data_IF_008486606799
#
_entry.id   IF_008486606799
#
_cell.length_a   1.000
_cell.length_b   1.000
_cell.length_c   1.000
_cell.angle_alpha   90.00
_cell.angle_beta   90.00
_cell.angle_gamma   90.00
#
_symmetry.space_group_name_H-M   'P 1'
#
loop_
_entity.id
_entity.type
_entity.pdbx_description
1 polymer ?
#
# COMPACT_ATOMS: atom_id res chain seq x y z
N UNK A 1 -4.52 -5.17 -21.54
CA UNK A 1 -5.85 -4.89 -22.41
C UNK A 1 -5.48 -2.64 -22.71
N UNK A 2 -5.48 -2.49 -21.60
CA UNK A 2 -5.41 -0.68 -21.36
C UNK A 2 -4.30 -0.16 -21.81
N UNK A 3 -2.90 -0.78 -21.44
CA UNK A 3 -1.48 -0.06 -21.83
C UNK A 3 -1.71 0.68 -20.34
N UNK A 4 -2.48 0.60 -19.30
CA UNK A 4 -2.07 1.78 -18.53
C UNK A 4 -0.92 1.09 -17.48
N UNK A 5 0.03 1.97 -17.74
CA UNK A 5 1.50 1.83 -16.54
C UNK A 5 1.52 2.17 -15.36
N UNK A 6 0.81 3.29 -14.81
CA UNK A 6 0.83 3.42 -13.52
C UNK A 6 -0.66 3.83 -12.94
N UNK A 7 -0.89 3.16 -11.60
CA UNK A 7 -1.65 3.52 -11.65
C UNK A 7 -2.00 3.34 -10.12
N UNK A 8 -2.59 4.47 -9.02
CA UNK A 8 -2.82 5.11 -8.03
C UNK A 8 -4.01 4.63 -6.80
N UNK A 9 -3.32 4.86 -6.04
CA UNK A 9 -4.69 3.83 -4.76
C UNK A 9 -4.07 4.10 -2.89
N UNK A 10 -5.40 4.62 -2.23
CA UNK A 10 -4.44 4.92 -0.94
C UNK A 10 -3.68 3.77 -0.40
N UNK A 11 -4.11 2.89 -0.71
CA UNK A 11 -3.04 1.72 -0.34
C UNK A 11 -3.77 0.26 -0.62
N UNK A 12 -2.73 -0.52 -1.07
CA UNK A 12 -2.92 -1.98 -1.53
C UNK A 12 -3.40 -2.94 -0.65
N UNK A 13 -4.15 -3.44 -1.03
CA UNK A 13 -4.50 -5.05 -0.14
C UNK A 13 -3.19 -5.67 0.17
N UNK A 14 -3.29 -6.94 1.07
CA UNK A 14 -1.98 -7.64 1.57
C UNK A 14 -2.32 -9.07 2.35
N UNK A 15 -1.59 -9.53 2.56
CA UNK A 15 -2.11 -10.69 3.97
C UNK A 15 -2.93 -10.11 4.83
N UNK A 16 -4.02 -10.65 5.63
CA UNK A 16 -4.61 -10.01 6.53
C UNK A 16 -3.82 -11.08 7.76
N UNK A 17 -4.41 -10.51 9.25
CA UNK A 17 -3.72 -10.74 10.28
C UNK A 17 -4.73 -12.43 10.48
N UNK A 18 -3.92 -13.08 11.15
CA UNK A 18 -4.48 -14.66 11.04
C UNK A 18 -4.45 -15.53 9.81
N UNK A 19 -3.58 -14.95 8.99
CA UNK A 19 -3.54 -15.71 7.45
C UNK A 19 -3.44 -16.94 7.39
N UNK A 20 -2.29 -17.25 8.63
CA UNK A 20 -2.06 -18.82 8.65
C UNK A 20 -2.99 -19.51 9.04
N UNK A 21 -4.02 -19.34 9.46
CA UNK A 21 -5.57 -20.31 9.99
C UNK A 21 -6.39 -20.16 8.92
N UNK A 22 -6.79 -18.76 7.96
CA UNK A 22 -7.37 -18.45 6.93
C UNK A 22 -7.56 -18.74 5.84
N UNK A 23 -5.65 -18.32 5.28
CA UNK A 23 -5.51 -18.05 3.97
C UNK A 23 -6.28 -17.02 3.40
N UNK A 24 -6.38 -15.76 4.10
CA UNK A 24 -7.24 -14.92 3.58
C UNK A 24 -6.01 -13.53 2.99
N UNK A 25 -5.84 -13.43 1.71
CA UNK A 25 -4.82 -13.01 1.21
C UNK A 25 -5.90 -12.21 -0.05
N UNK A 26 -5.28 -11.12 -0.29
CA UNK A 26 -5.93 -10.08 -1.32
C UNK A 26 -5.16 -10.56 -2.11
N UNK A 27 -6.57 -10.30 -3.50
CA UNK A 27 -6.22 -10.53 -4.79
C UNK A 27 -5.26 -9.66 -5.26
N UNK A 28 -5.40 -8.50 -5.32
CA UNK A 28 -4.09 -7.26 -5.54
C UNK A 28 -2.60 -7.77 -5.53
N UNK A 29 -2.49 -8.53 -4.30
CA UNK A 29 -1.30 -9.46 -4.39
C UNK A 29 -0.79 -10.30 -5.81
N UNK A 30 -2.16 -10.97 -6.56
CA UNK A 30 -1.47 -11.57 -7.28
C UNK A 30 -1.57 -11.12 -8.54
N UNK A 31 -2.25 -9.76 -8.65
CA UNK A 31 -2.54 -8.72 -9.99
C UNK A 31 -1.36 -8.09 -9.87
N UNK A 32 -0.38 -7.69 -9.10
CA UNK A 32 0.66 -7.01 -8.80
C UNK A 32 1.60 -8.24 -9.36
N UNK A 33 1.42 -9.25 -9.04
CA UNK A 33 2.64 -10.21 -9.34
C UNK A 33 2.22 -10.71 -11.19
N UNK A 34 1.40 -10.24 -12.00
CA UNK A 34 0.66 -10.88 -13.25
C UNK A 34 0.68 -9.44 -13.85
N UNK A 35 0.98 -8.44 -13.82
CA UNK A 35 0.04 -6.81 -14.20
C UNK A 35 1.77 -6.27 -14.42
N UNK A 36 1.92 -6.07 -15.80
CA UNK A 36 3.05 -4.95 -15.98
C UNK A 36 2.29 -3.51 -15.13
N UNK A 37 2.39 -3.37 -14.20
CA UNK A 37 1.84 -1.10 -13.34
C UNK A 37 2.45 -1.62 -12.21
N UNK A 38 3.27 0.29 -12.25
CA UNK A 38 3.40 0.81 -10.76
C UNK A 38 1.78 1.25 -10.38
N UNK A 39 1.73 0.23 -8.98
CA UNK A 39 1.18 0.83 -8.22
C UNK A 39 1.63 1.87 -7.02
N UNK A 40 1.29 3.13 -6.99
CA UNK A 40 1.73 4.63 -6.47
C UNK A 40 0.79 4.32 -5.55
N UNK A 41 0.61 4.17 -3.72
CA UNK A 41 0.15 3.93 -2.82
C UNK A 41 0.88 3.66 -1.44
N UNK A 42 0.25 4.60 -0.27
CA UNK A 42 0.75 4.50 1.18
C UNK A 42 1.17 3.23 1.99
N UNK A 43 1.19 2.05 0.84
CA UNK A 43 1.92 0.86 1.53
C UNK A 43 0.75 -0.11 1.37
N UNK A 44 0.53 -1.12 2.09
CA UNK A 44 -0.53 -1.94 2.50
C UNK A 44 -1.28 -1.59 3.37
N UNK A 45 -2.40 -1.27 3.35
CA UNK A 45 -3.74 -0.61 4.16
C UNK A 45 -2.94 -1.25 5.43
N UNK A 46 -2.98 -0.93 7.04
CA UNK A 46 -2.67 -0.76 8.28
C UNK A 46 -3.38 -2.07 9.11
N UNK A 47 -4.79 -2.35 8.62
CA UNK A 47 -5.46 -3.38 9.07
C UNK A 47 -4.86 -5.05 8.41
N UNK A 48 -3.86 -4.81 7.76
CA UNK A 48 -3.36 -5.90 7.10
C UNK A 48 -2.11 -6.39 8.05
N UNK A 49 -1.53 -7.42 7.65
CA UNK A 49 -0.09 -7.87 8.17
C UNK A 49 0.88 -7.40 6.83
N UNK A 50 1.69 -6.56 7.76
CA UNK A 50 2.59 -5.98 6.85
C UNK A 50 3.52 -6.77 6.83
N UNK A 51 4.29 -7.43 7.54
CA UNK A 51 5.41 -7.95 7.28
C UNK A 51 5.03 -9.79 6.39
N UNK A 52 4.23 -10.04 6.56
CA UNK A 52 3.33 -11.29 5.78
C UNK A 52 3.15 -10.55 3.87
N UNK A 53 2.50 -9.00 3.82
CA UNK A 53 2.50 -8.86 2.97
C UNK A 53 3.93 -8.45 2.10
N UNK A 54 4.80 -7.77 2.94
CA UNK A 54 6.06 -7.87 2.00
C UNK A 54 6.69 -9.28 1.62
N UNK A 55 6.74 -9.72 2.68
CA UNK A 55 7.03 -11.31 2.42
C UNK A 55 6.42 -12.23 0.95
N UNK A 56 5.08 -11.76 0.78
CA UNK A 56 4.65 -12.27 -0.17
C UNK A 56 4.78 -11.73 -1.79
N UNK A 57 5.08 -10.34 -1.42
CA UNK A 57 5.52 -9.75 -2.65
C UNK A 57 6.64 -9.80 -2.76
N UNK A 58 7.50 -10.57 -2.03
CA UNK A 58 9.14 -10.56 -2.60
C UNK A 58 9.07 -12.02 -3.00
N UNK A 59 8.41 -12.83 -2.45
CA UNK A 59 8.40 -14.36 -3.19
C UNK A 59 7.16 -14.32 -5.02
N UNK A 60 7.12 -13.08 -4.45
CA UNK A 60 6.55 -13.28 -6.05
C UNK A 60 7.07 -11.94 -7.07
N UNK A 61 8.35 -11.73 -6.54
CA UNK A 61 9.22 -10.92 -7.13
C UNK A 61 9.03 -9.35 -7.64
N UNK A 62 7.41 -8.97 -6.95
CA UNK A 62 7.10 -7.53 -7.41
C UNK A 62 8.52 -6.45 -6.20
N UNK A 63 8.84 -5.47 -6.26
CA UNK A 63 9.76 -4.67 -5.87
C UNK A 63 8.77 -3.83 -5.48
N UNK A 64 9.17 -3.70 -3.95
CA UNK A 64 8.86 -2.52 -3.18
C UNK A 64 9.98 -1.08 -2.96
N UNK A 65 9.65 -0.51 -4.17
CA UNK A 65 10.33 1.26 -4.01
C UNK A 65 9.75 1.98 -3.04
N UNK A 66 10.59 2.55 -1.87
CA UNK A 66 9.70 3.73 -1.14
C UNK A 66 10.79 4.74 -1.91
N UNK A 67 9.61 5.94 -2.15
CA UNK A 67 9.56 7.04 -2.83
C UNK A 67 10.02 7.55 -1.69
N UNK A 68 11.07 8.41 -1.35
CA UNK A 68 11.83 9.54 -0.55
C UNK A 68 11.89 8.78 0.91
N UNK A 69 11.80 7.46 1.27
CA UNK A 69 11.83 6.61 1.80
C UNK A 69 12.74 5.81 1.88
N UNK A 70 13.26 4.66 3.31
CA UNK A 70 13.61 3.61 3.52
C UNK A 70 12.61 2.88 4.20
N UNK A 71 11.45 3.10 4.66
CA UNK A 71 10.75 2.43 5.61
C UNK A 71 9.61 2.55 4.53
N UNK A 72 8.77 1.49 4.88
CA UNK A 72 7.30 0.91 4.29
C UNK A 72 6.76 1.56 5.03
N UNK A 73 6.00 2.68 4.36
CA UNK A 73 4.53 3.53 4.81
C UNK A 73 3.56 2.60 4.96
N UNK A 74 2.77 2.74 6.25
CA UNK A 74 1.84 1.72 7.29
C UNK A 74 0.49 2.83 7.16
N UNK A 75 -0.03 3.19 5.29
CA UNK A 75 -0.98 3.83 5.00
C UNK A 75 -0.95 4.88 6.15
N UNK A 76 -1.55 4.95 7.00
CA UNK A 76 -1.71 6.34 8.32
C UNK A 76 -0.68 7.01 8.55
N UNK A 77 0.01 5.93 9.12
CA UNK A 77 1.63 6.37 9.00
C UNK A 77 2.53 6.36 8.22
N UNK A 78 3.42 7.11 8.42
CA UNK A 78 4.87 7.31 7.53
C UNK A 78 5.28 6.57 7.53
N UNK A 79 5.71 5.48 8.71
CA UNK A 79 6.88 4.60 8.62
C UNK A 79 6.11 3.53 9.70
N UNK A 80 6.78 2.02 8.97
CA UNK A 80 6.91 0.54 9.82
C UNK A 80 7.68 0.07 10.63
N UNK A 81 8.08 -0.70 10.96
CA UNK A 81 8.80 -1.64 11.19
C UNK A 81 9.68 -2.28 9.54
N UNK A 82 8.88 -1.99 8.71
CA UNK A 82 9.78 -2.42 7.73
C UNK A 82 10.05 -1.92 7.30
N UNK A 83 11.78 -1.99 6.43
CA UNK A 83 12.24 -1.40 4.79
C UNK A 83 11.63 -1.72 3.39
N UNK A 84 11.97 -1.27 2.91
CA UNK A 84 11.78 -1.02 1.49
C UNK A 84 12.59 -1.52 0.71
N UNK A 85 12.74 -2.13 -0.47
CA UNK A 85 13.86 -2.91 -1.50
C UNK A 85 15.22 -1.71 -1.64
N UNK A 86 14.53 -1.12 -2.45
CA UNK A 86 15.22 0.33 -2.96
C UNK A 86 14.09 2.04 -2.93
N UNK A 87 14.95 2.87 -2.27
CA UNK A 87 14.96 4.21 -2.25
C UNK A 87 15.05 4.76 -3.83
N UNK A 88 13.74 5.77 -4.12
CA UNK A 88 14.53 6.71 -4.68
C UNK A 88 13.92 8.05 -4.44
N UNK A 89 14.40 9.06 -5.42
CA UNK A 89 14.04 10.32 -4.76
C UNK A 89 13.08 11.32 -5.74
N UNK A 90 13.36 11.18 -6.82
CA UNK A 90 12.58 11.62 -8.17
C UNK A 90 11.82 11.07 -8.81
N UNK A 91 10.59 11.38 -9.32
CA UNK A 91 9.97 10.94 -10.05
C UNK A 91 10.03 10.11 -11.63
N UNK A 92 11.22 10.98 -12.25
CA UNK A 92 12.31 10.29 -13.13
C UNK A 92 13.02 9.32 -13.12
N UNK A 93 13.68 8.85 -11.68
CA UNK A 93 14.20 7.83 -11.22
C UNK A 93 13.20 6.69 -11.24
N UNK A 94 12.22 6.88 -10.88
CA UNK A 94 10.54 5.81 -10.73
C UNK A 94 10.18 5.38 -12.55
N UNK A 95 10.27 6.16 -13.10
CA UNK A 95 9.93 6.12 -14.44
C UNK A 95 11.06 5.31 -15.07
N UNK A 96 12.63 5.72 -14.98
CA UNK A 96 13.62 5.05 -15.47
C UNK A 96 13.62 3.46 -15.22
N UNK A 97 13.38 3.25 -13.62
CA UNK A 97 13.33 1.74 -13.38
C UNK A 97 12.36 1.07 -13.23
N UNK A 98 10.91 1.85 -13.90
CA UNK A 98 10.20 1.24 -14.40
C UNK A 98 10.54 0.50 -15.66
N UNK A 99 10.81 1.53 -16.70
CA UNK A 99 11.33 1.31 -17.98
C UNK A 99 12.52 0.81 -18.19
N UNK A 100 12.95 0.23 -17.25
CA UNK A 100 14.53 -0.83 -17.30
C UNK A 100 13.88 -2.40 -17.08
N UNK A 101 12.35 -2.53 -15.91
CA UNK A 101 12.30 -3.68 -15.53
C UNK A 101 11.71 -4.52 -16.70
N UNK A 102 10.46 -3.08 -17.61
CA UNK A 102 10.01 -4.03 -18.46
C UNK A 102 10.33 -4.10 -19.86
N UNK A 103 11.51 -3.38 -20.15
CA UNK A 103 12.24 -3.65 -21.35
C UNK A 103 13.35 -4.96 -21.13
N UNK A 104 13.84 -4.97 -20.08
CA UNK A 104 14.36 -6.77 -20.00
C UNK A 104 13.35 -7.46 -19.82
N UNK A 105 12.53 -7.67 -20.16
CA UNK A 105 11.00 -8.56 -20.26
C UNK A 105 10.82 -8.96 -18.98
N UNK A 106 11.13 -8.51 -18.27
CA UNK A 106 10.88 -9.00 -16.33
C UNK A 106 9.20 -8.90 -15.84
N UNK A 107 8.41 -8.94 -15.78
CA UNK A 107 7.27 -9.35 -15.48
C UNK A 107 6.53 -8.62 -14.21
N UNK A 108 5.62 -8.59 -14.74
CA UNK A 108 4.83 -8.22 -13.28
C UNK A 108 5.10 -6.59 -12.34
N UNK A 109 4.71 -6.02 -11.80
CA UNK A 109 4.25 -4.91 -11.29
C UNK A 109 5.28 -4.46 -10.20
N UNK A 110 5.06 -2.98 -9.80
CA UNK A 110 6.05 -2.48 -8.82
C UNK A 110 4.98 -1.82 -7.98
N UNK A 111 5.32 -1.61 -6.75
CA UNK A 111 4.84 -1.01 -5.68
C UNK A 111 6.09 -0.23 -5.51
N UNK A 112 5.21 1.36 -5.76
CA UNK A 112 5.72 2.87 -5.07
C UNK A 112 5.25 3.14 -3.89
N UNK A 113 5.99 3.08 -2.89
CA UNK A 113 5.47 3.38 -1.83
C UNK A 113 5.58 4.58 -1.15
N UNK A 114 4.61 5.48 -0.99
CA UNK A 114 5.10 6.87 -0.96
C UNK A 114 3.62 7.41 0.34
N UNK A 115 4.50 8.18 1.31
CA UNK A 115 4.25 8.20 2.36
C UNK A 115 3.42 9.11 2.55
N UNK A 116 2.58 8.89 3.50
CA UNK A 116 1.15 10.24 3.69
C UNK A 116 1.98 11.44 4.11
N UNK A 117 1.53 12.59 3.76
CA UNK A 117 1.60 13.94 3.92
C UNK A 117 2.35 13.98 5.71
N UNK A 118 3.56 14.70 6.54
CA UNK A 118 3.67 14.73 7.63
C UNK A 118 2.36 15.90 8.20
N UNK A 119 1.86 16.19 8.13
CA UNK A 119 0.77 16.85 8.46
C UNK A 119 -0.37 15.97 8.78
N UNK A 120 -0.74 15.47 7.75
CA UNK A 120 -1.98 13.95 8.00
C UNK A 120 -1.63 12.76 8.50
N UNK A 121 -0.44 12.78 8.94
CA UNK A 121 0.29 11.24 9.05
C UNK A 121 -0.49 11.25 10.80
N UNK A 122 -0.99 10.45 11.11
CA UNK A 122 -1.81 9.83 12.58
C UNK A 122 -0.41 9.43 13.62
N UNK A 123 -0.59 9.40 14.75
CA UNK A 123 0.37 9.00 15.48
C UNK A 123 0.20 7.16 15.66
N UNK A 124 1.05 6.65 15.55
CA UNK A 124 1.55 5.45 15.82
C UNK A 124 0.57 4.54 16.85
N UNK A 125 0.77 4.87 17.87
CA UNK A 125 0.00 4.20 19.26
C UNK A 125 -1.38 4.29 19.08
N UNK A 126 -2.07 5.72 18.31
CA UNK A 126 -3.60 5.90 18.67
C UNK A 126 -3.98 4.77 17.75
N UNK A 127 -3.24 4.65 16.09
CA UNK A 127 -3.98 3.92 15.13
C UNK A 127 -3.73 2.44 15.13
N UNK A 128 -2.32 1.89 16.18
CA UNK A 128 -2.52 0.41 16.49
C UNK A 128 -3.67 0.54 17.27
N UNK A 129 -3.57 0.79 18.52
CA UNK A 129 -4.98 0.66 19.65
C UNK A 129 -6.28 0.89 18.94
N UNK A 130 -6.43 1.87 17.65
CA UNK A 130 -7.95 1.56 17.16
C UNK A 130 -8.27 0.48 16.46
N UNK A 131 -6.81 0.04 15.83
CA UNK A 131 -6.93 -1.38 15.12
C UNK A 131 -7.42 -2.54 15.19
N UNK A 132 -6.23 -2.41 16.58
CA UNK A 132 -6.66 -3.58 17.96
C UNK A 132 -7.59 -3.63 18.11
N UNK A 133 -8.38 -2.55 19.15
CA UNK A 133 -9.98 -2.60 18.88
C UNK A 133 -10.60 -3.17 17.52
N UNK A 134 -10.50 -2.55 16.54
CA UNK A 134 -11.38 -2.89 15.58
C UNK A 134 -11.41 -4.41 15.59
N UNK A 135 -10.37 -4.97 14.90
CA UNK A 135 -10.17 -6.68 14.72
C UNK A 135 -10.91 -7.17 16.28
N UNK A 136 -10.52 -6.77 17.18
CA UNK A 136 -11.36 -7.61 18.13
C UNK A 136 -13.13 -7.87 18.00
N UNK A 137 -13.40 -6.36 17.88
CA UNK A 137 -14.34 -6.63 17.58
C UNK A 137 -15.45 -7.19 16.46
N UNK A 138 -14.33 -6.84 15.28
CA UNK A 138 -15.05 -7.84 14.33
C UNK A 138 -14.83 -9.45 14.25
N UNK A 139 -13.56 -10.19 15.35
CA UNK A 139 -13.81 -11.23 15.81
C UNK A 139 -15.05 -11.86 16.76
N UNK A 140 -15.60 -10.95 17.70
CA UNK A 140 -16.44 -10.57 18.37
C UNK A 140 -17.79 -11.37 17.53
N UNK A 141 -18.00 -10.66 16.53
CA UNK A 141 -19.46 -10.65 15.52
C UNK A 141 -18.98 -11.86 14.30
N UNK A 142 -18.16 -12.75 14.29
CA UNK A 142 -18.02 -13.76 13.62
C UNK A 142 -17.50 -12.83 12.21
N UNK A 143 -17.06 -11.78 11.55
CA UNK A 143 -17.26 -10.85 10.39
C UNK A 143 -15.85 -11.73 9.90
N UNK A 144 -16.09 -12.35 8.17
CA UNK A 144 -14.86 -12.70 7.94
C UNK A 144 -15.01 -11.91 5.97
N UNK A 145 -13.67 -12.71 5.96
CA UNK A 145 -13.67 -12.74 4.33
C UNK A 145 -14.08 -11.08 3.16
N UNK A 146 -14.69 -11.21 2.71
CA UNK A 146 -14.82 -9.86 2.20
C UNK A 146 -15.76 -8.77 2.96
N UNK A 147 -16.21 -8.75 3.93
CA UNK A 147 -16.74 -7.99 4.75
C UNK A 147 -15.61 -7.22 5.89
N UNK A 148 -14.14 -7.70 5.85
CA UNK A 148 -13.44 -7.88 6.80
C UNK A 148 -13.23 -6.44 6.60
N UNK A 149 -12.28 -5.66 5.30
CA UNK A 149 -11.69 -4.59 4.95
C UNK A 149 -12.99 -3.56 5.37
N UNK A 150 -13.75 -3.64 4.50
CA UNK A 150 -15.11 -2.45 5.09
C UNK A 150 -15.26 -1.94 6.26
N UNK A 151 -15.65 -3.59 7.08
CA UNK A 151 -15.62 -3.18 8.68
C UNK A 151 -14.79 -2.16 9.75
N UNK A 152 -13.37 -3.11 8.88
CA UNK A 152 -12.60 -2.18 10.15
C UNK A 152 -12.36 -0.88 9.51
N UNK A 153 -12.01 -0.65 8.44
CA UNK A 153 -12.00 0.51 7.94
C UNK A 153 -13.22 1.63 8.77
N UNK A 154 -14.05 1.54 8.37
CA UNK A 154 -15.55 1.80 9.22
C UNK A 154 -14.94 1.91 10.84
N UNK A 155 -15.10 1.16 11.32
CA UNK A 155 -14.62 0.90 12.85
C UNK A 155 -13.33 1.91 13.11
N UNK A 156 -12.04 1.98 12.58
CA UNK A 156 -11.58 2.63 12.94
C UNK A 156 -11.44 4.07 12.60
N UNK A 157 -12.42 4.15 11.40
CA UNK A 157 -13.20 6.07 11.32
C UNK A 157 -14.01 6.63 12.36
N UNK A 158 -14.68 5.24 12.63
CA UNK A 158 -15.24 5.95 14.45
C UNK A 158 -14.35 5.93 15.34
N UNK A 159 -13.91 4.91 16.13
CA UNK A 159 -12.53 5.06 16.92
C UNK A 159 -11.87 6.24 16.80
N UNK A 160 -11.33 6.88 16.02
CA UNK A 160 -10.20 8.04 15.56
C UNK A 160 -11.16 9.36 15.27
N UNK A 161 -12.59 9.23 15.57
CA UNK A 161 -13.60 10.53 15.10
C UNK A 161 -13.56 11.04 14.05
N UNK A 162 -13.18 9.90 12.74
CA UNK A 162 -13.36 10.62 11.41
C UNK A 162 -11.85 11.13 11.24
N UNK A 163 -10.74 10.82 11.87
CA UNK A 163 -9.74 11.49 11.30
C UNK A 163 -8.63 11.23 10.81
N UNK A 164 -9.02 9.37 10.67
CA UNK A 164 -8.12 8.23 9.78
C UNK A 164 -8.99 8.62 8.69
N UNK A 165 -10.11 9.25 8.36
CA UNK A 165 -10.67 9.58 6.67
C UNK A 165 -10.14 10.58 6.34
N UNK A 166 -10.03 11.85 7.23
CA UNK A 166 -9.21 12.71 6.74
C UNK A 166 -7.96 12.15 6.17
N UNK A 167 -7.08 11.64 6.78
CA UNK A 167 -6.03 11.29 6.54
C UNK A 167 -6.13 10.28 5.11
N UNK A 168 -6.74 9.41 4.94
CA UNK A 168 -7.08 8.77 4.05
C UNK A 168 -7.32 9.35 2.79
N UNK A 169 -7.96 10.71 2.51
CA UNK A 169 -8.31 11.26 1.66
C UNK A 169 -6.95 11.75 1.47
N UNK A 170 -6.18 12.38 2.05
CA UNK A 170 -4.93 13.15 2.07
C UNK A 170 -3.91 12.00 1.18
N UNK A 171 -3.40 11.13 1.98
CA UNK A 171 -2.88 10.08 1.19
C UNK A 171 -3.21 9.54 -0.04
N UNK A 172 -4.18 9.84 -0.69
CA UNK A 172 -4.97 9.90 -1.78
C UNK A 172 -4.61 10.43 -3.06
N UNK A 173 -4.98 11.44 -2.24
CA UNK A 173 -4.41 12.70 -3.41
C UNK A 173 -2.75 13.21 -3.26
N UNK A 174 -2.43 12.70 -2.57
CA UNK A 174 -0.57 12.59 -2.38
C UNK A 174 0.05 11.38 -3.47
N UNK A 175 -0.38 10.74 -3.35
CA UNK A 175 -0.60 9.47 -4.12
C UNK A 175 -0.85 9.55 -5.92
N UNK A 176 -1.93 10.29 -6.13
CA UNK A 176 -2.52 10.25 -7.42
C UNK A 176 -1.25 11.53 -7.72
N UNK A 177 -1.26 12.54 -7.39
CA UNK A 177 -0.06 13.60 -7.78
C UNK A 177 1.02 13.04 -7.94
N UNK A 178 1.82 11.70 -7.57
CA UNK A 178 2.96 11.42 -7.45
C UNK A 178 2.86 10.40 -8.57
N UNK A 179 1.86 9.81 -8.68
CA UNK A 179 1.45 9.06 -10.16
C UNK A 179 1.43 9.65 -11.42
N UNK A 180 1.09 10.99 -11.20
CA UNK A 180 0.86 11.71 -12.32
C UNK A 180 2.20 12.25 -12.94
N UNK A 181 3.05 12.64 -11.95
CA UNK A 181 4.61 13.14 -12.06
C UNK A 181 5.20 12.32 -12.68
N UNK A 182 4.72 10.50 -12.39
CA UNK A 182 5.69 9.41 -12.90
C UNK A 182 5.40 9.07 -14.17
N UNK A 183 4.10 9.27 -14.56
CA UNK A 183 3.61 8.75 -15.59
C UNK A 183 4.20 10.06 -17.07
N UNK A 184 3.98 10.94 -16.38
CA UNK A 184 4.44 12.00 -17.68
C UNK A 184 5.89 11.40 -17.90
N UNK A 185 6.81 11.55 -16.99
CA UNK A 185 8.38 11.09 -17.08
C UNK A 185 7.84 9.83 -17.61
N UNK A 186 7.47 8.62 -17.65
CA UNK A 186 7.56 7.67 -18.12
C UNK A 186 7.02 7.88 -19.41
N UNK A 187 6.11 8.20 -19.78
CA UNK A 187 5.78 9.00 -21.34
C UNK A 187 6.88 9.66 -22.30
N UNK A 188 7.69 10.67 -21.36
CA UNK A 188 8.83 11.28 -22.28
C UNK A 188 10.13 10.30 -22.46
N UNK A 189 10.26 9.51 -22.53
CA UNK A 189 11.05 8.49 -22.57
C UNK A 189 10.63 7.27 -23.62
#
# INVERSE_FOLDING_TARGET
MAGIKVFATGGIGGVHRGAQQTFDISADLQELANTDVAVVCAGAKSILDLGLTREYLETQGVPVVGFQTDKLPAFYTRESDFGVDYRLEQPVEVAAAMKAKWDMGLKGGMVIANPIPHEHALDKALIDGAIARAVAEMDEKGIGGKASTPFLLAKVAEITEGHSLTANIELVYNNAKLAAEIAREYVAR
#
